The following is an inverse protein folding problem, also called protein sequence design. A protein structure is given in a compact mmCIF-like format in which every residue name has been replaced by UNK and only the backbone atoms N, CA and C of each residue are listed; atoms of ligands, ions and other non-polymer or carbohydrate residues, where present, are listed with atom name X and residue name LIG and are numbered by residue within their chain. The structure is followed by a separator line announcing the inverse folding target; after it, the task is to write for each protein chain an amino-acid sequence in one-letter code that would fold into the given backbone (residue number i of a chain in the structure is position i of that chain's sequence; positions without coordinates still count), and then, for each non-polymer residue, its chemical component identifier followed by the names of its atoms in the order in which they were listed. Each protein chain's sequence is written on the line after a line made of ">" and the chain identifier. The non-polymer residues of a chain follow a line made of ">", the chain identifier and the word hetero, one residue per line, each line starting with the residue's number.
data_IF_539678108324
#
_entry.id   IF_539678108324
#
_cell.length_a   1.000
_cell.length_b   1.000
_cell.length_c   1.000
_cell.angle_alpha   90.00
_cell.angle_beta   90.00
_cell.angle_gamma   90.00
#
_symmetry.space_group_name_H-M   'P 1'
#
loop_
_entity.id
_entity.type
_entity.pdbx_description
1 polymer ?
#
# COMPACT_ATOMS: atom_id res chain seq x y z
N UNK A 1 -37.76 26.10 42.88
CA UNK A 1 -37.27 26.14 41.79
C UNK A 1 -36.52 24.39 41.83
N UNK A 2 -37.26 23.02 41.07
CA UNK A 2 -36.98 22.36 41.08
C UNK A 2 -36.22 21.91 39.56
N UNK A 3 -34.66 21.54 40.06
CA UNK A 3 -33.87 21.31 39.01
C UNK A 3 -34.71 20.01 38.62
N UNK A 4 -34.70 19.75 37.26
CA UNK A 4 -35.12 19.17 36.20
C UNK A 4 -33.93 18.15 35.92
N UNK A 5 -33.51 17.20 36.59
CA UNK A 5 -32.61 16.47 35.86
C UNK A 5 -32.72 15.65 34.88
N UNK A 6 -32.18 16.15 34.07
CA UNK A 6 -32.92 15.31 32.73
C UNK A 6 -31.93 14.11 32.46
N UNK A 7 -32.11 13.15 32.53
CA UNK A 7 -30.51 11.65 32.79
C UNK A 7 -30.34 11.62 30.91
N UNK A 8 -31.41 12.01 30.27
CA UNK A 8 -30.84 11.80 28.65
C UNK A 8 -30.34 13.11 28.17
N UNK A 9 -30.00 13.97 28.85
CA UNK A 9 -28.78 15.13 28.18
C UNK A 9 -27.29 14.94 28.84
N UNK A 10 -27.31 14.15 29.45
CA UNK A 10 -25.80 13.89 29.89
C UNK A 10 -25.73 12.31 28.72
N UNK A 11 -26.53 11.39 28.24
CA UNK A 11 -26.91 10.71 27.56
C UNK A 11 -25.95 11.27 25.98
N UNK A 12 -26.89 12.69 25.52
CA UNK A 12 -26.80 13.37 24.25
C UNK A 12 -25.16 13.92 24.41
N UNK A 13 -24.62 14.66 25.40
CA UNK A 13 -23.54 15.09 25.87
C UNK A 13 -23.02 13.63 25.46
N UNK A 14 -22.94 12.71 25.54
CA UNK A 14 -21.55 11.26 25.75
C UNK A 14 -21.54 11.21 24.36
N UNK A 15 -22.93 10.94 23.58
CA UNK A 15 -23.39 10.51 22.42
C UNK A 15 -22.47 11.75 21.49
N UNK A 16 -22.30 13.07 21.77
CA UNK A 16 -22.16 14.23 21.05
C UNK A 16 -20.37 14.11 21.18
N UNK A 17 -19.56 13.53 22.84
CA UNK A 17 -18.19 13.81 22.63
C UNK A 17 -17.88 12.58 21.88
N UNK A 18 -18.70 11.40 21.54
CA UNK A 18 -18.19 10.32 20.92
C UNK A 18 -17.80 10.46 19.78
N UNK A 19 -19.29 11.59 18.92
CA UNK A 19 -19.11 11.89 17.90
C UNK A 19 -18.03 13.12 17.46
N UNK A 20 -17.56 13.30 18.21
CA UNK A 20 -16.84 14.71 18.38
C UNK A 20 -15.09 14.04 18.80
N UNK A 21 -14.98 13.13 19.13
CA UNK A 21 -13.78 12.32 19.12
C UNK A 21 -13.12 11.67 18.37
N UNK A 22 -13.80 12.19 16.71
CA UNK A 22 -13.80 11.60 15.47
C UNK A 22 -13.02 13.20 15.06
N UNK A 23 -12.67 13.90 15.64
CA UNK A 23 -11.74 15.47 14.90
C UNK A 23 -10.34 15.18 14.51
N UNK A 24 -9.58 13.93 14.62
CA UNK A 24 -8.98 13.07 13.30
C UNK A 24 -8.79 13.18 11.87
N UNK A 25 -7.97 13.04 10.53
CA UNK A 25 -8.25 12.61 9.43
C UNK A 25 -8.99 11.38 9.66
N UNK A 26 -9.74 11.20 8.57
CA UNK A 26 -10.57 9.58 8.40
C UNK A 26 -9.54 8.96 7.69
N UNK A 27 -9.66 7.77 8.20
CA UNK A 27 -9.31 6.73 7.31
C UNK A 27 -10.55 6.30 6.25
N UNK A 28 -9.77 6.33 4.72
CA UNK A 28 -10.08 6.14 3.75
C UNK A 28 -10.39 4.49 3.25
N UNK A 29 -11.28 3.90 3.05
CA UNK A 29 -11.24 2.42 2.46
C UNK A 29 -10.14 2.63 1.65
N UNK A 30 -9.46 0.93 1.74
CA UNK A 30 -8.49 0.96 0.23
C UNK A 30 -8.54 -0.66 -0.22
N UNK A 31 -7.95 -1.15 -1.39
CA UNK A 31 -7.70 -2.38 -1.75
C UNK A 31 -5.87 -2.08 -2.44
N UNK A 32 -5.51 -3.03 -2.09
CA UNK A 32 -4.14 -3.03 -2.57
C UNK A 32 -3.84 -5.10 -3.40
N UNK A 33 -3.10 -4.72 -3.93
CA UNK A 33 -3.29 -5.92 -5.09
C UNK A 33 -2.06 -6.12 -5.50
N UNK A 34 -1.32 -7.32 -5.85
CA UNK A 34 -0.42 -6.95 -6.97
C UNK A 34 -0.48 -7.75 -8.20
N UNK A 35 -0.60 -7.31 -9.43
CA UNK A 35 -0.59 -7.69 -10.36
C UNK A 35 0.72 -7.89 -11.38
N UNK A 36 1.17 -8.91 -11.57
CA UNK A 36 2.40 -8.89 -12.40
C UNK A 36 3.76 -8.63 -11.71
N UNK A 37 4.31 -7.25 -12.49
CA UNK A 37 5.36 -6.53 -12.03
C UNK A 37 5.05 -5.16 -11.49
N UNK A 38 3.73 -4.43 -10.88
CA UNK A 38 3.27 -3.77 -10.46
C UNK A 38 2.09 -4.03 -9.16
N UNK A 39 2.13 -3.52 -8.29
CA UNK A 39 0.88 -3.08 -6.93
C UNK A 39 -0.17 -2.33 -7.49
N UNK A 40 -1.21 -2.58 -7.17
CA UNK A 40 -2.32 -1.41 -7.62
C UNK A 40 -2.99 -1.34 -6.29
N UNK A 41 -3.37 0.16 -6.40
CA UNK A 41 -3.87 0.70 -4.66
C UNK A 41 -5.01 1.39 -5.31
N UNK A 42 -6.48 1.14 -4.83
CA UNK A 42 -7.64 1.87 -5.20
C UNK A 42 -8.35 1.93 -3.57
N UNK A 43 -8.36 3.56 -3.53
CA UNK A 43 -9.27 4.17 -2.41
C UNK A 43 -9.93 5.06 -2.71
N UNK A 44 -10.95 4.61 -2.19
CA UNK A 44 -12.63 5.31 -2.37
C UNK A 44 -12.80 6.61 -1.63
N UNK A 45 -12.67 7.88 -2.55
CA UNK A 45 -13.14 9.03 -2.36
C UNK A 45 -13.93 9.49 -3.02
N UNK A 46 -15.18 9.26 -3.20
CA UNK A 46 -16.37 9.22 -3.63
C UNK A 46 -16.47 11.13 -2.76
N UNK A 47 -16.28 12.00 -3.75
CA UNK A 47 -17.38 13.38 -3.63
C UNK A 47 -16.57 14.45 -2.80
N UNK A 48 -14.79 14.38 -2.82
CA UNK A 48 -13.99 14.92 -2.77
C UNK A 48 -13.35 16.03 -3.99
N UNK A 49 -12.94 17.10 -3.49
CA UNK A 49 -12.15 17.69 -4.32
C UNK A 49 -11.46 17.24 -5.02
N UNK A 50 -10.97 17.15 -6.38
CA UNK A 50 -10.67 16.41 -7.12
C UNK A 50 -8.72 17.13 -7.12
N UNK A 51 -8.70 18.77 -6.84
CA UNK A 51 -7.38 19.47 -6.49
C UNK A 51 -7.06 19.18 -5.15
N UNK A 52 -7.53 18.65 -4.16
CA UNK A 52 -7.89 18.17 -2.67
C UNK A 52 -6.72 17.06 -2.67
N UNK A 53 -7.22 16.02 -3.70
CA UNK A 53 -6.57 15.02 -3.45
C UNK A 53 -4.68 15.09 -3.65
N UNK A 54 -4.11 14.58 -2.63
CA UNK A 54 -2.57 14.54 -2.86
C UNK A 54 -2.01 13.18 -2.21
N UNK A 55 -0.89 12.68 -3.03
CA UNK A 55 -0.18 11.40 -2.84
C UNK A 55 1.37 12.05 -2.62
N UNK A 56 1.92 11.99 -1.75
CA UNK A 56 3.16 11.94 -0.97
C UNK A 56 3.80 10.59 -0.67
N UNK A 57 5.40 11.38 -1.18
CA UNK A 57 6.48 9.94 -0.67
C UNK A 57 7.58 10.68 -0.19
N UNK A 58 7.88 9.63 1.16
CA UNK A 58 8.80 9.95 1.95
C UNK A 58 9.71 8.83 1.72
N UNK A 59 10.64 8.50 1.80
CA UNK A 59 11.09 6.82 1.77
C UNK A 59 10.89 6.30 1.40
N UNK A 60 10.11 5.04 2.02
CA UNK A 60 9.31 3.84 1.81
C UNK A 60 7.96 4.18 2.30
N UNK A 61 7.72 5.92 2.77
CA UNK A 61 6.10 5.86 3.22
C UNK A 61 5.40 6.64 2.09
N UNK A 62 4.24 6.32 2.02
CA UNK A 62 3.12 6.69 0.62
C UNK A 62 2.42 7.28 1.61
N UNK A 63 1.95 8.63 1.49
CA UNK A 63 0.81 8.95 2.16
C UNK A 63 -0.18 9.78 1.32
N UNK A 64 -1.56 9.38 1.73
CA UNK A 64 -2.85 9.76 0.53
C UNK A 64 -3.16 10.54 1.36
N UNK A 65 -3.63 11.94 1.13
CA UNK A 65 -4.46 12.73 1.74
C UNK A 65 -5.36 13.65 1.04
N UNK A 66 -6.79 13.60 1.36
CA UNK A 66 -7.99 14.32 0.38
C UNK A 66 -8.99 15.05 0.87
N UNK A 67 -9.64 16.01 1.39
CA UNK A 67 -10.45 16.69 1.71
C UNK A 67 -11.61 16.63 1.01
N UNK A 68 -12.87 16.32 1.78
CA UNK A 68 -14.25 16.79 1.16
C UNK A 68 -14.87 17.48 1.96
N UNK A 69 -15.34 18.69 1.39
CA UNK A 69 -15.51 19.53 1.77
C UNK A 69 -17.30 19.21 1.64
N UNK A 70 -18.19 20.08 2.70
CA UNK A 70 -19.95 19.89 2.83
C UNK A 70 -19.74 21.72 2.19
N UNK A 71 -20.50 21.66 1.48
CA UNK A 71 -20.98 22.91 0.62
C UNK A 71 -22.85 23.20 1.85
N UNK A 72 -22.70 23.97 2.58
CA UNK A 72 -23.60 24.61 3.00
C UNK A 72 -23.42 25.87 3.39
N UNK A 73 -25.06 26.37 2.84
CA UNK A 73 -25.19 27.81 2.42
C UNK A 73 -25.88 27.79 4.12
N UNK A 74 -25.62 29.47 4.53
CA UNK A 74 -25.89 30.48 5.64
C UNK A 74 -26.92 29.72 6.36
N UNK A 75 -28.37 30.01 5.50
CA UNK A 75 -29.33 29.29 6.03
C UNK A 75 -29.98 28.12 6.10
N UNK A 76 -29.04 27.10 6.21
CA UNK A 76 -29.13 25.50 6.12
C UNK A 76 -29.45 24.85 6.90
N UNK A 77 -30.78 24.29 7.13
CA UNK A 77 -30.94 23.69 8.75
C UNK A 77 -30.58 22.02 8.34
N UNK A 78 -29.73 21.74 8.80
CA UNK A 78 -29.84 20.00 8.63
C UNK A 78 -30.91 19.46 9.47
N UNK A 79 -31.66 18.11 8.74
CA UNK A 79 -32.53 17.48 8.93
C UNK A 79 -31.92 15.84 9.01
N UNK A 80 -30.52 15.30 8.32
CA UNK A 80 -30.30 14.28 8.78
C UNK A 80 -28.63 14.60 7.99
N UNK A 81 -27.87 14.43 8.64
CA UNK A 81 -26.21 14.68 7.92
C UNK A 81 -25.72 13.11 8.23
N UNK A 82 -25.49 12.69 7.59
CA UNK A 82 -24.62 10.94 7.68
C UNK A 82 -23.55 11.20 6.67
N UNK A 83 -23.33 11.86 5.77
CA UNK A 83 -21.98 11.96 5.06
C UNK A 83 -20.96 12.43 5.56
N UNK A 84 -19.78 11.91 5.43
CA UNK A 84 -18.80 12.48 6.89
C UNK A 84 -18.30 13.34 5.44
N UNK A 85 -17.21 14.45 6.36
CA UNK A 85 -16.56 15.73 5.19
C UNK A 85 -15.46 15.77 6.31
N UNK A 86 -14.27 16.58 5.69
CA UNK A 86 -13.22 16.56 6.62
C UNK A 86 -12.05 16.30 5.90
N UNK A 87 -10.73 16.15 6.56
CA UNK A 87 -9.72 15.35 5.89
C UNK A 87 -9.84 13.94 6.11
N UNK A 88 -9.20 13.69 4.64
CA UNK A 88 -8.68 11.80 4.89
C UNK A 88 -7.28 11.46 4.93
N UNK A 89 -6.54 10.72 5.55
CA UNK A 89 -5.33 10.05 5.69
C UNK A 89 -5.31 8.62 5.59
N UNK A 90 -3.96 8.27 4.81
CA UNK A 90 -3.99 7.33 4.38
C UNK A 90 -2.35 6.84 4.70
N UNK A 91 -1.34 6.18 5.08
CA UNK A 91 -0.32 5.40 5.03
C UNK A 91 -0.28 4.65 5.34
N UNK A 92 1.03 4.24 4.10
CA UNK A 92 1.42 2.77 3.63
C UNK A 92 2.92 2.83 3.81
N UNK A 93 3.45 2.10 4.40
CA UNK A 93 4.87 1.83 4.36
C UNK A 93 4.75 0.59 3.42
N UNK A 94 5.77 0.93 2.35
CA UNK A 94 5.81 0.07 0.96
C UNK A 94 7.24 -1.09 1.51
N UNK A 95 7.26 -2.03 1.26
CA UNK A 95 8.91 -2.82 0.95
C UNK A 95 9.85 -2.51 0.17
N UNK A 96 10.72 -2.71 0.53
CA UNK A 96 12.01 -2.55 -0.58
C UNK A 96 12.23 -3.26 -1.86
N UNK A 97 11.18 -3.76 -1.96
CA UNK A 97 11.21 -4.50 -3.88
C UNK A 97 10.15 -3.48 -4.72
N UNK A 98 10.06 -2.43 -4.22
CA UNK A 98 9.17 -1.49 -5.02
C UNK A 98 9.93 0.19 -5.77
N UNK A 99 9.73 0.75 -6.63
CA UNK A 99 10.07 1.49 -7.26
C UNK A 99 9.36 2.54 -7.22
N UNK A 100 9.79 3.70 -6.11
CA UNK A 100 9.06 4.27 -5.12
C UNK A 100 9.13 5.80 -6.34
N UNK A 101 10.28 5.87 -7.28
CA UNK A 101 10.34 6.77 -7.90
C UNK A 101 9.68 7.19 -8.94
N UNK A 102 8.96 6.06 -9.50
CA UNK A 102 7.89 5.58 -10.57
C UNK A 102 6.66 5.03 -10.24
N UNK A 103 6.28 5.59 -9.46
CA UNK A 103 4.83 5.39 -8.88
C UNK A 103 4.02 6.56 -9.57
N UNK A 104 2.68 5.86 -9.85
CA UNK A 104 1.63 6.89 -10.60
C UNK A 104 0.37 7.03 -9.82
N UNK A 105 -0.17 8.34 -9.90
CA UNK A 105 -1.76 8.25 -9.74
C UNK A 105 -2.38 8.80 -10.01
N UNK A 106 -3.67 8.36 -10.24
CA UNK A 106 -4.67 8.78 -11.25
C UNK A 106 -6.32 8.50 -10.82
N UNK A 107 -7.11 9.93 -10.37
CA UNK A 107 -8.22 9.96 -9.91
C UNK A 107 -9.66 10.53 -10.65
N UNK A 108 -10.13 9.43 -10.88
CA UNK A 108 -11.42 9.65 -11.63
C UNK A 108 -12.66 8.67 -10.87
N UNK A 109 -13.58 9.40 -11.38
CA UNK A 109 -15.05 9.10 -10.91
C UNK A 109 -15.23 8.05 -9.38
N UNK A 110 -14.37 9.27 -8.17
CA UNK A 110 -14.54 8.76 -7.21
C UNK A 110 -13.82 7.70 -6.22
N UNK A 111 -12.39 7.47 -7.30
CA UNK A 111 -11.67 6.45 -7.16
C UNK A 111 -10.19 6.94 -7.22
N UNK A 112 -9.19 7.06 -6.15
CA UNK A 112 -8.11 6.86 -6.88
C UNK A 112 -7.08 5.73 -6.66
N UNK A 113 -6.57 5.67 -7.69
CA UNK A 113 -5.99 4.01 -8.79
C UNK A 113 -4.30 5.00 -8.32
N UNK A 114 -3.65 3.69 -7.91
CA UNK A 114 -2.43 4.62 -7.88
C UNK A 114 -1.55 2.68 -8.58
N UNK A 115 -0.08 3.60 -8.93
CA UNK A 115 0.27 2.19 -9.53
C UNK A 115 1.86 2.24 -8.90
N UNK A 116 2.17 1.00 -8.47
CA UNK A 116 3.60 1.17 -7.74
C UNK A 116 4.11 -0.29 -8.55
N UNK A 117 5.12 0.37 -9.30
CA UNK A 117 6.16 -0.92 -9.72
C UNK A 117 6.85 -1.45 -9.01
N UNK A 118 7.00 -2.66 -9.23
CA UNK A 118 8.40 -3.54 -8.80
C UNK A 118 9.30 -3.13 -9.33
N UNK A 119 10.35 -2.76 -8.24
CA UNK A 119 11.80 -2.42 -8.81
C UNK A 119 12.77 -3.52 -9.77
N UNK A 120 13.72 -3.46 -10.65
CA UNK A 120 14.06 -4.09 -11.08
C UNK A 120 14.88 -5.26 -10.75
N UNK A 121 15.35 -4.44 -9.39
CA UNK A 121 16.23 -5.92 -8.45
C UNK A 121 15.15 -6.68 -7.48
N UNK A 122 14.00 -6.49 -7.49
CA UNK A 122 12.95 -7.43 -7.22
C UNK A 122 12.01 -8.39 -8.21
N UNK A 123 12.22 -8.28 -9.35
CA UNK A 123 12.07 -8.82 -10.52
C UNK A 123 13.14 -10.37 -10.54
N UNK A 124 11.73 -11.94 -10.29
CA UNK A 124 12.53 -12.84 -10.43
C UNK A 124 13.26 -12.46 -11.75
N UNK A 125 14.54 -13.69 -11.08
CA UNK A 125 15.30 -13.72 -12.32
C UNK A 125 15.92 -15.00 -12.38
N UNK A 126 16.16 -15.46 -13.65
CA UNK A 126 16.45 -17.07 -13.76
C UNK A 126 18.21 -16.89 -13.60
N UNK A 127 18.64 -17.56 -13.27
CA UNK A 127 20.35 -17.71 -13.17
C UNK A 127 20.67 -18.72 -13.71
N UNK A 128 21.49 -18.47 -14.75
CA UNK A 128 22.23 -19.87 -15.45
C UNK A 128 23.10 -20.17 -14.63
N UNK A 129 22.69 -21.94 -14.48
CA UNK A 129 24.24 -22.46 -13.61
C UNK A 129 24.71 -22.75 -14.93
N UNK A 130 26.40 -22.50 -14.92
CA UNK A 130 27.36 -23.05 -15.71
C UNK A 130 28.04 -24.32 -15.07
N UNK A 131 28.02 -25.17 -15.42
CA UNK A 131 28.44 -26.32 -15.16
C UNK A 131 30.07 -26.04 -15.67
N UNK A 132 31.06 -26.44 -14.60
CA UNK A 132 32.22 -26.77 -15.42
C UNK A 132 32.53 -28.03 -15.52
N UNK A 133 33.35 -27.62 -17.07
CA UNK A 133 33.64 -28.53 -17.43
C UNK A 133 34.19 -29.92 -16.68
N UNK A 134 33.48 -31.20 -16.31
CA UNK A 134 34.01 -31.98 -16.03
C UNK A 134 35.64 -32.80 -16.29
N UNK A 135 36.56 -32.44 -15.57
CA UNK A 135 38.20 -32.73 -16.32
C UNK A 135 38.04 -34.07 -15.55
N UNK A 136 37.64 -34.92 -16.85
CA UNK A 136 38.24 -36.55 -16.75
C UNK A 136 39.37 -37.11 -16.72
N UNK A 137 39.65 -37.25 -15.05
CA UNK A 137 41.19 -37.91 -15.24
C UNK A 137 41.28 -39.45 -16.04
N UNK A 138 42.30 -38.70 -16.66
CA UNK A 138 42.56 -40.21 -17.50
C UNK A 138 43.25 -40.76 -16.59
N UNK A 139 43.19 -41.53 -15.84
CA UNK A 139 43.83 -42.50 -15.81
C UNK A 139 44.87 -43.60 -16.34
N UNK A 140 45.26 -42.88 -16.75
CA UNK A 140 46.77 -44.00 -17.63
C UNK A 140 47.21 -45.42 -16.51
N UNK A 141 46.82 -46.71 -16.61
CA UNK A 141 47.51 -47.55 -16.35
C UNK A 141 48.10 -48.26 -16.96
N UNK A 142 49.22 -47.59 -16.44
CA UNK A 142 51.05 -48.44 -16.88
C UNK A 142 50.50 -50.12 -16.43
N UNK A 143 50.75 -50.94 -17.60
CA UNK A 143 51.17 -51.80 -18.13
C UNK A 143 52.24 -52.36 -18.25
N UNK A 144 52.76 -53.02 -16.77
CA UNK A 144 54.15 -53.65 -16.75
C UNK A 144 54.46 -54.80 -17.32
N UNK A 145 55.07 -55.23 -18.65
CA UNK A 145 55.13 -56.40 -18.97
C UNK A 145 56.76 -56.58 -18.39
N UNK A 146 56.16 -57.72 -17.50
CA UNK A 146 57.61 -58.52 -17.09
C UNK A 146 57.35 -59.87 -17.94
N UNK A 147 58.16 -59.90 -18.99
CA UNK A 147 59.09 -60.95 -19.66
C UNK A 147 59.60 -61.14 -19.05
N UNK A 148 59.52 -62.98 -18.52
CA UNK A 148 60.53 -63.67 -17.90
C UNK A 148 60.98 -64.93 -19.09
N UNK A 149 62.23 -64.52 -18.85
CA UNK A 149 62.69 -65.65 -19.96
C UNK A 149 63.55 -66.59 -18.81
N UNK A 150 63.37 -68.08 -18.52
CA UNK A 150 64.03 -68.79 -18.24
C UNK A 150 64.48 -70.24 -19.30
N UNK A 151 65.66 -70.25 -19.48
CA UNK A 151 66.44 -71.73 -20.28
C UNK A 151 65.48 -72.95 -19.94
#
# INVERSE_FOLDING_TARGET
>A
MAMYWDPFRELDRLAASMLDSRQGPRVMPINLHRDGDHYALSADLPGVDPGSVDVDIDGQLLTIRAERTLRSEEDTQWIIRERPSGSFLRQITMGDGVDMNSISAHYENGVLSVVIPVSEQAKPRKIEVQSAPHAEKQVTATASNTADTSS
#
